data_IF_067841401139
#
_entry.id   IF_067841401139
#
_cell.length_a   1.000
_cell.length_b   1.000
_cell.length_c   1.000
_cell.angle_alpha   90.00
_cell.angle_beta   90.00
_cell.angle_gamma   90.00
#
_symmetry.space_group_name_H-M   'P 1'
#
loop_
_entity.id
_entity.type
_entity.pdbx_description
1 polymer ?
#
# COMPACT_ATOMS: atom_id res chain seq x y z
N UNK A 1 -39.14 4.90 -27.53
CA UNK A 1 -38.81 3.72 -26.37
C UNK A 1 -37.33 3.53 -26.79
N UNK A 2 -36.59 3.43 -25.93
CA UNK A 2 -35.15 3.75 -25.51
C UNK A 2 -35.01 2.71 -25.50
N UNK A 3 -34.23 1.55 -25.98
CA UNK A 3 -33.85 0.23 -25.86
C UNK A 3 -33.02 -0.41 -24.54
N UNK A 4 -33.96 -1.56 -24.05
CA UNK A 4 -33.08 -1.71 -22.44
C UNK A 4 -31.67 -1.92 -22.39
N UNK A 5 -31.24 -2.25 -23.56
CA UNK A 5 -30.16 -2.04 -23.69
C UNK A 5 -29.04 -0.75 -23.88
N UNK A 6 -29.84 0.02 -24.56
CA UNK A 6 -29.26 1.09 -24.71
C UNK A 6 -28.94 2.18 -23.02
N UNK A 7 -30.06 1.78 -22.00
CA UNK A 7 -30.17 2.10 -21.05
C UNK A 7 -29.37 1.17 -19.62
N UNK A 8 -29.02 0.11 -20.18
CA UNK A 8 -28.12 -0.57 -19.59
C UNK A 8 -26.32 -0.11 -19.50
N UNK A 9 -26.08 0.42 -20.91
CA UNK A 9 -24.71 0.66 -21.38
C UNK A 9 -25.21 2.11 -20.75
N UNK A 10 -25.89 3.04 -20.89
CA UNK A 10 -25.73 4.15 -20.22
C UNK A 10 -25.44 4.03 -18.68
N UNK A 11 -26.57 3.48 -18.00
CA UNK A 11 -26.37 3.38 -16.60
C UNK A 11 -24.66 2.73 -16.37
N UNK A 12 -23.76 1.57 -16.87
CA UNK A 12 -22.16 1.41 -17.06
C UNK A 12 -21.65 2.41 -17.19
N UNK A 13 -21.62 3.53 -18.24
CA UNK A 13 -20.89 4.64 -18.43
C UNK A 13 -20.79 5.56 -16.76
N UNK A 14 -22.20 5.64 -16.76
CA UNK A 14 -22.98 6.27 -15.57
C UNK A 14 -21.73 6.02 -14.27
N UNK A 15 -21.51 4.63 -14.39
CA UNK A 15 -20.60 4.28 -13.10
C UNK A 15 -19.28 4.69 -13.15
N UNK A 16 -18.86 4.25 -14.43
CA UNK A 16 -17.51 4.02 -14.54
C UNK A 16 -17.14 5.68 -14.52
N UNK A 17 -17.80 6.62 -15.60
CA UNK A 17 -17.79 8.32 -14.96
C UNK A 17 -17.77 8.60 -13.23
N UNK A 18 -18.58 7.94 -12.66
CA UNK A 18 -18.61 8.30 -10.63
C UNK A 18 -17.39 7.77 -10.35
N UNK A 19 -16.67 6.67 -10.67
CA UNK A 19 -15.29 6.26 -10.37
C UNK A 19 -14.14 6.89 -11.01
N UNK A 20 -14.63 7.41 -11.88
CA UNK A 20 -12.94 7.95 -12.44
C UNK A 20 -13.27 9.14 -12.10
N UNK A 21 -14.18 10.17 -11.38
CA UNK A 21 -14.40 11.53 -11.26
C UNK A 21 -14.47 11.24 -9.49
N UNK A 22 -14.90 10.47 -8.91
CA UNK A 22 -14.41 10.16 -7.22
C UNK A 22 -12.53 9.57 -6.73
N UNK A 23 -11.54 9.02 -7.95
CA UNK A 23 -11.12 8.58 -7.92
C UNK A 23 -9.83 9.82 -8.19
N UNK A 24 -10.13 10.81 -9.21
CA UNK A 24 -9.66 12.48 -9.25
C UNK A 24 -9.70 13.06 -8.09
N UNK A 25 -11.16 13.49 -7.75
CA UNK A 25 -10.92 14.37 -5.98
C UNK A 25 -10.43 13.87 -5.35
N UNK A 26 -10.25 12.30 -4.87
CA UNK A 26 -9.66 11.64 -4.10
C UNK A 26 -8.13 11.95 -3.83
N UNK A 27 -7.36 11.73 -5.29
CA UNK A 27 -5.92 11.66 -5.69
C UNK A 27 -5.95 13.20 -5.54
N UNK A 28 -6.34 14.25 -5.92
CA UNK A 28 -6.64 16.25 -5.50
C UNK A 28 -6.05 15.69 -3.86
N UNK A 29 -6.98 15.96 -3.14
CA UNK A 29 -7.14 15.26 -1.47
C UNK A 29 -5.96 15.13 -1.30
N UNK A 30 -5.71 14.06 -1.21
CA UNK A 30 -4.34 13.48 -1.45
C UNK A 30 -2.96 14.16 -1.38
N UNK A 31 -3.22 14.58 -2.17
CA UNK A 31 -1.44 15.24 -2.94
C UNK A 31 -1.70 17.05 -1.92
N UNK A 32 -2.97 17.36 -1.68
CA UNK A 32 -3.29 18.56 -0.90
C UNK A 32 -2.53 18.28 0.50
N UNK A 33 -3.02 17.32 0.85
CA UNK A 33 -2.62 16.15 2.02
C UNK A 33 -1.30 16.60 2.39
N UNK A 34 -0.31 15.46 1.33
CA UNK A 34 1.11 15.50 1.08
C UNK A 34 1.64 16.52 1.46
N UNK A 35 0.93 17.86 0.68
CA UNK A 35 2.23 19.08 0.86
C UNK A 35 1.83 19.55 2.75
N UNK A 36 0.93 19.18 3.51
CA UNK A 36 0.11 20.27 4.00
C UNK A 36 0.93 19.71 5.40
N UNK A 37 1.56 17.76 5.08
CA UNK A 37 1.80 17.00 6.13
C UNK A 37 3.42 17.66 6.46
N UNK A 38 4.13 18.15 5.51
CA UNK A 38 5.40 18.21 5.34
C UNK A 38 6.03 19.08 6.33
N UNK A 39 7.09 18.36 7.01
CA UNK A 39 7.46 19.50 8.63
C UNK A 39 6.60 19.45 9.21
N UNK A 40 5.60 18.77 9.55
CA UNK A 40 4.56 18.49 10.87
C UNK A 40 4.50 17.31 11.21
N UNK A 41 4.49 16.78 12.46
CA UNK A 41 4.27 15.59 12.66
C UNK A 41 3.02 15.01 12.60
N UNK A 42 2.64 13.55 12.91
CA UNK A 42 1.66 13.16 12.23
C UNK A 42 0.29 13.70 13.16
N UNK A 43 -1.05 13.79 12.61
CA UNK A 43 -2.09 14.40 13.70
C UNK A 43 -3.13 13.30 13.54
N UNK A 44 -3.03 12.49 13.82
CA UNK A 44 -3.29 10.97 14.13
C UNK A 44 -2.49 9.92 13.94
N UNK A 45 -2.62 9.29 15.06
CA UNK A 45 -1.50 8.17 15.61
C UNK A 45 -1.70 7.36 14.21
N UNK A 46 -0.45 6.70 13.12
CA UNK A 46 -0.72 5.59 12.50
C UNK A 46 -1.28 4.53 13.24
N UNK A 47 -2.24 4.04 12.50
CA UNK A 47 -3.06 2.47 12.80
C UNK A 47 -1.93 1.19 12.38
N UNK A 48 -0.63 1.55 12.90
CA UNK A 48 0.29 0.95 12.29
C UNK A 48 0.42 -0.55 13.45
N UNK A 49 0.57 -2.03 12.85
CA UNK A 49 0.95 -2.95 13.68
C UNK A 49 1.63 -3.85 14.26
N UNK A 50 2.55 -3.65 15.26
CA UNK A 50 3.47 -3.85 15.84
C UNK A 50 4.13 -5.26 15.48
N UNK A 51 3.07 -6.05 15.73
CA UNK A 51 3.28 -7.66 15.58
C UNK A 51 3.58 -7.43 13.97
N UNK A 52 2.99 -7.30 13.08
CA UNK A 52 3.36 -7.15 11.82
C UNK A 52 4.64 -6.37 11.35
N UNK A 53 5.08 -5.42 12.02
CA UNK A 53 6.20 -4.45 12.11
C UNK A 53 7.42 -5.20 12.33
N UNK A 54 7.30 -6.29 13.31
CA UNK A 54 7.89 -7.20 13.92
C UNK A 54 8.96 -8.30 12.93
N UNK A 55 7.62 -9.35 12.34
CA UNK A 55 7.81 -10.30 11.73
C UNK A 55 8.04 -9.29 10.64
N UNK A 56 7.88 -8.53 9.70
CA UNK A 56 8.32 -7.88 8.75
C UNK A 56 10.32 -7.47 9.07
N UNK A 57 10.28 -7.04 10.09
CA UNK A 57 11.70 -7.11 10.61
C UNK A 57 12.65 -8.00 10.76
N UNK A 58 12.01 -8.77 11.33
CA UNK A 58 12.73 -10.26 11.74
C UNK A 58 12.57 -11.33 9.94
N UNK A 59 12.73 -11.05 9.37
CA UNK A 59 12.75 -11.69 8.00
C UNK A 59 13.36 -11.48 7.10
N UNK A 60 13.86 -10.58 7.31
CA UNK A 60 15.29 -9.69 6.63
C UNK A 60 16.22 -10.60 7.32
N UNK A 61 17.50 -10.14 6.54
CA UNK A 61 18.94 -10.40 6.70
C UNK A 61 19.39 -9.11 7.41
N UNK A 62 19.58 -9.73 8.42
CA UNK A 62 20.11 -8.24 9.61
C UNK A 62 21.56 -7.90 8.95
N UNK A 63 22.08 -6.73 8.74
CA UNK A 63 23.00 -5.98 8.26
C UNK A 63 23.42 -5.15 9.35
N UNK A 64 22.78 -4.82 10.23
CA UNK A 64 23.54 -3.90 11.23
C UNK A 64 24.30 -4.21 12.03
N UNK A 65 25.23 -2.95 12.82
CA UNK A 65 26.01 -3.77 13.40
C UNK A 65 26.00 -3.52 14.97
N UNK A 66 24.88 -3.05 15.48
CA UNK A 66 24.02 -2.73 16.41
C UNK A 66 22.68 -3.06 16.02
N UNK A 67 21.97 -3.73 16.91
CA UNK A 67 20.41 -3.75 17.11
C UNK A 67 19.97 -3.64 18.24
N UNK A 68 18.75 -2.89 18.58
CA UNK A 68 18.42 -2.61 20.00
C UNK A 68 17.44 -3.82 19.91
N UNK A 69 17.48 -4.59 20.89
CA UNK A 69 16.70 -5.83 21.21
C UNK A 69 15.40 -5.51 21.61
N UNK A 70 14.77 -6.27 22.12
CA UNK A 70 13.13 -6.21 22.54
C UNK A 70 12.82 -5.96 23.95
N UNK A 71 14.10 -6.09 24.71
CA UNK A 71 14.33 -5.14 26.22
C UNK A 71 14.22 -3.91 26.40
N UNK A 72 15.21 -3.57 25.50
CA UNK A 72 15.26 -2.11 25.28
C UNK A 72 14.69 -1.21 24.43
N UNK A 73 13.91 -2.17 23.60
CA UNK A 73 12.64 -1.41 23.04
C UNK A 73 11.45 -0.87 23.84
N UNK A 74 11.12 -2.20 24.38
CA UNK A 74 9.82 -1.66 25.43
C UNK A 74 10.30 -1.01 26.76
N UNK A 75 11.67 -1.03 26.86
CA UNK A 75 11.99 0.14 28.86
C UNK A 75 12.11 0.83 28.29
N UNK A 76 12.48 1.45 27.20
CA UNK A 76 12.88 3.29 25.98
C UNK A 76 11.49 3.53 25.10
N UNK A 77 10.23 2.60 25.49
CA UNK A 77 8.41 2.71 24.91
C UNK A 77 8.69 3.31 23.24
N UNK A 78 9.65 2.33 22.35
CA UNK A 78 9.85 3.15 21.12
C UNK A 78 8.94 3.09 20.23
N UNK A 79 7.69 2.10 20.48
CA UNK A 79 6.91 1.90 19.90
C UNK A 79 5.83 3.21 19.86
N UNK A 80 5.55 3.94 20.90
CA UNK A 80 5.23 5.24 21.03
C UNK A 80 5.89 6.16 20.30
N UNK A 81 7.42 5.97 20.32
CA UNK A 81 8.34 7.13 19.45
C UNK A 81 7.89 6.91 17.83
N UNK A 82 7.89 5.68 17.77
CA UNK A 82 7.37 5.14 16.01
C UNK A 82 6.25 5.65 15.72
N UNK A 83 5.16 5.68 16.64
CA UNK A 83 3.58 5.95 15.83
C UNK A 83 3.90 7.87 16.24
N UNK A 84 4.74 8.31 16.75
CA UNK A 84 4.39 10.06 17.26
C UNK A 84 5.30 10.14 16.27
N UNK A 85 6.58 9.75 15.47
CA UNK A 85 7.20 10.58 13.93
C UNK A 85 6.53 9.66 13.03
N UNK A 86 5.96 8.44 12.38
CA UNK A 86 5.51 7.80 11.39
C UNK A 86 4.81 8.73 10.82
N UNK A 87 5.32 9.85 9.78
CA UNK A 87 4.46 10.52 8.59
C UNK A 87 4.93 9.77 7.23
N UNK A 88 4.99 7.68 7.47
CA UNK A 88 4.85 7.42 6.11
C UNK A 88 3.71 7.45 5.60
N UNK A 89 3.51 6.91 4.24
CA UNK A 89 1.85 6.96 3.54
C UNK A 89 1.68 5.31 3.23
N UNK A 90 3.28 4.65 3.20
CA UNK A 90 2.87 3.27 2.81
C UNK A 90 3.32 2.11 4.20
N UNK A 91 2.78 0.75 3.96
CA UNK A 91 3.23 -0.07 4.73
C UNK A 91 4.71 -0.30 4.76
N UNK A 92 5.59 -0.41 3.31
CA UNK A 92 6.88 -0.31 3.58
C UNK A 92 7.88 0.62 3.41
N UNK A 93 6.89 2.09 3.77
CA UNK A 93 7.86 3.22 4.73
C UNK A 93 7.45 2.35 6.10
N UNK A 94 6.87 2.17 6.26
CA UNK A 94 6.43 2.23 8.50
C UNK A 94 7.31 0.89 8.26
N UNK A 95 7.61 0.07 8.00
CA UNK A 95 8.23 -0.88 8.13
C UNK A 95 10.24 -0.56 7.85
N UNK A 96 9.88 0.37 6.85
CA UNK A 96 11.74 0.87 7.04
C UNK A 96 11.75 2.07 8.12
N UNK A 97 11.18 2.76 8.50
CA UNK A 97 11.01 2.90 9.61
C UNK A 97 11.01 2.44 10.84
N UNK A 98 10.48 1.74 11.30
CA UNK A 98 10.76 0.96 12.09
C UNK A 98 12.03 0.12 12.52
N UNK A 99 12.44 -0.41 11.55
CA UNK A 99 14.27 -1.43 10.83
C UNK A 99 15.02 -0.10 11.55
N UNK A 100 14.72 1.27 10.25
CA UNK A 100 15.85 2.32 11.02
C UNK A 100 15.52 2.23 12.60
N UNK A 101 14.61 2.48 12.98
CA UNK A 101 15.09 2.85 14.72
C UNK A 101 15.52 1.54 15.37
N UNK A 102 15.33 0.62 15.14
CA UNK A 102 16.09 -0.54 15.50
C UNK A 102 17.29 -1.32 15.13
N UNK A 103 17.82 -0.40 14.21
CA UNK A 103 19.36 -0.69 13.82
C UNK A 103 20.37 0.41 13.66
N UNK A 104 21.02 0.72 14.29
CA UNK A 104 21.87 1.91 14.50
C UNK A 104 23.46 1.38 14.26
N UNK A 105 23.54 2.09 13.09
CA UNK A 105 25.03 1.80 12.56
C UNK A 105 26.10 3.13 12.97
N UNK A 106 27.37 2.62 13.74
CA UNK A 106 27.90 3.58 14.40
C UNK A 106 28.63 4.68 13.35
N UNK A 107 29.04 4.08 11.87
CA UNK A 107 30.14 4.68 10.93
C UNK A 107 29.25 5.29 10.71
N UNK A 108 29.89 6.77 10.27
CA UNK A 108 29.47 8.04 10.11
C UNK A 108 29.19 7.81 8.13
N UNK A 109 29.74 6.97 7.82
CA UNK A 109 28.73 6.64 5.60
C UNK A 109 27.78 6.52 5.65
N UNK A 110 27.02 5.54 6.72
CA UNK A 110 25.74 5.31 6.29
C UNK A 110 24.87 6.69 6.63
N UNK A 111 25.11 7.39 7.43
CA UNK A 111 24.75 8.73 7.54
C UNK A 111 24.76 9.74 6.20
N UNK A 112 25.90 9.68 5.61
CA UNK A 112 26.40 10.29 4.67
C UNK A 112 25.62 10.06 3.20
N UNK A 113 25.14 8.87 3.21
CA UNK A 113 24.25 8.15 2.17
C UNK A 113 23.09 8.78 2.26
N UNK A 114 22.54 8.37 3.71
CA UNK A 114 20.73 9.28 4.02
C UNK A 114 20.96 10.77 3.82
N UNK A 115 21.66 11.74 4.38
CA UNK A 115 22.11 12.70 3.77
C UNK A 115 22.09 13.36 2.72
N UNK A 116 22.69 12.95 1.17
CA UNK A 116 22.31 12.96 0.03
C UNK A 116 20.74 13.56 -0.37
N UNK A 117 20.06 12.00 -0.19
CA UNK A 117 18.65 12.01 -0.75
C UNK A 117 17.60 12.78 0.00
N UNK A 118 17.77 13.31 1.66
CA UNK A 118 17.19 14.14 2.12
C UNK A 118 17.32 15.64 2.12
N UNK A 119 18.66 15.45 1.33
CA UNK A 119 19.08 17.17 0.92
C UNK A 119 18.43 17.27 -0.13
N UNK A 120 18.82 16.22 -1.28
CA UNK A 120 17.25 16.51 -2.46
C UNK A 120 16.02 16.65 -2.32
N UNK A 121 15.41 15.91 -1.63
CA UNK A 121 14.48 16.38 -1.69
C UNK A 121 13.53 17.39 -0.99
N UNK A 122 14.10 18.03 -0.19
CA UNK A 122 14.56 19.32 0.89
C UNK A 122 14.31 19.87 -0.51
N UNK A 123 15.10 20.42 -1.41
CA UNK A 123 15.32 21.43 -2.43
C UNK A 123 14.67 21.42 -3.83
N UNK A 124 14.07 20.06 -3.67
CA UNK A 124 13.06 19.41 -4.68
C UNK A 124 11.40 19.35 -4.13
N UNK A 125 11.07 19.70 -3.81
CA UNK A 125 9.72 19.90 -3.40
C UNK A 125 8.43 18.97 -4.21
N UNK A 126 8.90 19.36 -5.56
CA UNK A 126 7.75 19.24 -6.77
C UNK A 126 7.98 17.23 -6.89
N UNK A 127 9.37 17.02 -6.34
CA UNK A 127 9.37 15.80 -7.10
C UNK A 127 9.19 14.55 -5.56
N UNK A 128 9.63 15.18 -4.77
CA UNK A 128 9.26 14.85 -3.07
C UNK A 128 7.79 14.49 -3.10
N UNK A 129 6.92 15.87 -2.85
CA UNK A 129 5.24 15.51 -3.50
C UNK A 129 5.04 14.58 -4.27
N UNK A 130 5.58 14.06 -6.14
CA UNK A 130 5.43 12.94 -6.37
C UNK A 130 5.80 11.77 -6.00
N UNK A 131 6.72 11.77 -5.27
CA UNK A 131 7.52 10.29 -4.82
C UNK A 131 6.55 9.74 -3.68
N UNK A 132 6.10 10.74 -2.71
CA UNK A 132 5.11 11.04 -1.79
C UNK A 132 3.90 10.64 -1.99
N UNK A 133 3.32 10.74 -2.90
CA UNK A 133 2.13 10.27 -3.55
C UNK A 133 1.71 8.76 -3.83
N UNK A 134 3.00 8.30 -5.04
CA UNK A 134 3.09 7.28 -5.19
C UNK A 134 3.24 6.33 -4.19
N UNK A 135 3.73 6.32 -3.02
CA UNK A 135 3.83 5.61 -1.75
C UNK A 135 2.42 5.54 -1.41
N UNK A 136 1.81 6.77 -1.20
CA UNK A 136 0.99 6.80 -0.67
C UNK A 136 -0.36 6.23 -1.65
N UNK A 137 -0.31 5.75 -2.50
CA UNK A 137 -1.33 5.34 -3.84
C UNK A 137 -1.01 3.72 -3.35
N UNK A 138 0.04 3.35 -2.67
CA UNK A 138 0.13 2.16 -2.43
C UNK A 138 -0.24 1.79 -0.53
N UNK A 139 -0.47 2.71 -0.16
CA UNK A 139 -1.42 2.74 1.06
C UNK A 139 -0.80 1.88 2.35
N UNK A 140 -1.77 2.11 3.39
CA UNK A 140 -0.93 1.23 4.43
C UNK A 140 -2.23 0.14 4.72
N UNK A 141 -1.85 -0.62 5.38
CA UNK A 141 -2.40 -2.16 5.69
C UNK A 141 -1.83 -2.36 6.80
N UNK A 142 -3.06 -3.21 8.18
CA UNK A 142 -2.62 -3.69 8.98
C UNK A 142 -1.58 -4.47 9.09
N UNK A 143 -1.85 -5.55 7.77
CA UNK A 143 -1.03 -6.89 8.26
C UNK A 143 -0.36 -6.43 6.02
N UNK A 144 1.08 -6.63 6.32
CA UNK A 144 1.94 -6.52 5.12
C UNK A 144 2.61 -7.60 5.21
N UNK A 145 2.82 -8.67 4.21
CA UNK A 145 3.37 -9.77 3.71
C UNK A 145 4.28 -9.15 2.99
N UNK A 146 4.82 -8.24 2.23
CA UNK A 146 5.45 -8.14 1.24
C UNK A 146 6.72 -8.47 1.55
N UNK A 147 7.35 -7.86 2.98
CA UNK A 147 8.82 -8.39 3.33
C UNK A 147 9.33 -9.96 3.59
N UNK A 148 8.03 -10.42 4.08
CA UNK A 148 8.11 -12.23 3.97
C UNK A 148 8.56 -12.69 2.45
N UNK A 149 7.69 -12.03 1.66
CA UNK A 149 8.01 -12.86 0.31
C UNK A 149 9.04 -12.10 -0.34
N UNK A 150 9.25 -10.88 -0.32
CA UNK A 150 10.68 -10.21 -0.79
C UNK A 150 12.20 -10.83 -0.76
N UNK A 151 12.26 -11.19 0.67
CA UNK A 151 13.24 -11.92 1.71
C UNK A 151 13.69 -12.96 1.97
N UNK A 152 12.99 -14.16 0.97
CA UNK A 152 13.10 -15.57 0.71
C UNK A 152 12.23 -16.59 1.43
N UNK A 153 11.31 -16.48 1.62
CA UNK A 153 10.19 -17.35 1.73
C UNK A 153 9.80 -18.11 0.72
N UNK A 154 10.17 -19.08 -0.03
CA UNK A 154 9.42 -19.64 -1.01
C UNK A 154 8.27 -19.94 -0.94
N UNK A 155 7.59 -19.24 -2.17
CA UNK A 155 6.05 -19.55 -1.89
C UNK A 155 5.68 -20.74 -2.48
N UNK A 156 5.24 -21.42 -1.89
CA UNK A 156 5.10 -22.80 -2.17
C UNK A 156 3.64 -22.43 -3.98
N UNK A 157 3.79 -22.49 -4.76
CA UNK A 157 3.36 -22.49 -5.67
C UNK A 157 1.44 -22.78 -5.78
N UNK A 158 0.76 -21.86 -4.87
CA UNK A 158 -0.90 -22.40 -5.07
C UNK A 158 -1.58 -23.06 -6.61
N UNK A 159 -1.45 -24.47 -6.12
CA UNK A 159 -2.14 -25.37 -7.12
C UNK A 159 -2.00 -24.83 -8.54
N UNK A 160 -3.22 -25.78 -9.01
CA UNK A 160 -3.06 -25.49 -11.20
C UNK A 160 -3.88 -24.36 -11.40
N UNK A 161 -2.35 -23.51 -11.89
CA UNK A 161 -2.62 -21.74 -12.31
C UNK A 161 -3.62 -22.02 -13.37
N UNK A 162 -3.84 -22.72 -13.95
CA UNK A 162 -5.16 -23.02 -15.20
C UNK A 162 -6.90 -22.99 -14.39
N UNK A 163 -6.74 -23.45 -13.03
CA UNK A 163 -8.39 -23.60 -12.07
C UNK A 163 -8.25 -21.85 -12.18
N UNK A 164 -7.43 -20.88 -11.17
CA UNK A 164 -7.30 -19.94 -11.41
C UNK A 164 -7.27 -18.79 -12.00
N UNK A 165 -7.18 -19.29 -13.33
CA UNK A 165 -7.20 -18.39 -15.08
C UNK A 165 -8.60 -18.56 -14.53
N UNK A 166 -9.29 -19.82 -14.87
CA UNK A 166 -10.65 -20.16 -15.46
C UNK A 166 -11.76 -19.57 -13.91
N UNK A 167 -11.72 -19.59 -13.26
CA UNK A 167 -12.08 -19.03 -11.92
C UNK A 167 -12.08 -17.79 -12.62
N UNK A 168 -11.02 -16.68 -12.55
CA UNK A 168 -10.83 -15.26 -12.93
C UNK A 168 -11.38 -14.43 -14.35
N UNK A 169 -11.13 -15.68 -15.16
CA UNK A 169 -12.58 -15.45 -16.01
C UNK A 169 -14.24 -15.85 -16.42
N UNK A 170 -14.48 -16.43 -15.00
CA UNK A 170 -16.01 -16.38 -15.17
C UNK A 170 -16.98 -15.41 -14.93
N UNK A 171 -16.24 -14.83 -14.57
CA UNK A 171 -17.20 -13.29 -14.41
C UNK A 171 -17.58 -12.68 -15.81
N UNK A 172 -15.98 -12.37 -16.56
CA UNK A 172 -16.19 -12.42 -18.04
C UNK A 172 -17.14 -13.25 -18.70
N UNK A 173 -17.18 -14.56 -18.69
CA UNK A 173 -18.00 -15.35 -19.26
C UNK A 173 -19.10 -15.36 -19.32
N UNK A 174 -19.70 -14.68 -17.97
CA UNK A 174 -21.28 -14.55 -17.35
C UNK A 174 -21.81 -13.70 -18.12
N UNK A 175 -20.46 -12.29 -18.25
CA UNK A 175 -21.07 -11.19 -18.50
C UNK A 175 -21.67 -10.77 -20.04
N UNK A 176 -20.71 -11.71 -20.57
CA UNK A 176 -21.12 -11.89 -22.52
C UNK A 176 -21.52 -12.92 -22.45
N UNK A 177 -22.14 -14.21 -21.83
CA UNK A 177 -23.46 -14.35 -21.99
C UNK A 177 -24.74 -13.61 -21.87
N UNK A 178 -24.60 -12.92 -20.94
CA UNK A 178 -25.99 -12.02 -20.51
C UNK A 178 -26.45 -11.70 -21.71
N UNK A 179 -25.68 -11.19 -22.83
CA UNK A 179 -26.44 -10.85 -23.96
C UNK A 179 -26.70 -11.80 -24.81
N UNK A 180 -27.13 -13.27 -24.95
CA UNK A 180 -27.16 -14.40 -25.06
C UNK A 180 -28.72 -14.94 -24.51
N UNK A 181 -28.43 -15.14 -23.19
CA UNK A 181 -29.11 -15.87 -22.61
C UNK A 181 -30.18 -14.93 -21.69
N UNK A 182 -30.02 -13.59 -21.71
CA UNK A 182 -30.37 -12.27 -20.59
C UNK A 182 -30.35 -12.22 -19.20
N UNK A 183 -30.89 -12.03 -18.38
CA UNK A 183 -30.98 -12.01 -17.43
C UNK A 183 -30.03 -12.99 -16.70
N UNK A 184 -30.36 -14.62 -16.74
CA UNK A 184 -29.26 -15.11 -16.11
C UNK A 184 -27.46 -15.47 -16.22
N UNK A 185 -27.21 -14.90 -17.26
CA UNK A 185 -26.24 -14.73 -17.37
C UNK A 185 -25.32 -13.52 -16.51
N UNK A 186 -26.23 -12.30 -16.02
CA UNK A 186 -25.70 -11.46 -15.77
C UNK A 186 -25.47 -11.73 -13.99
N UNK A 187 -27.09 -12.99 -13.61
CA UNK A 187 -26.68 -13.49 -12.17
C UNK A 187 -25.46 -14.17 -11.81
N UNK A 188 -25.16 -15.24 -13.16
CA UNK A 188 -23.97 -15.80 -12.95
C UNK A 188 -22.85 -15.21 -12.85
N UNK A 189 -22.21 -13.97 -13.43
CA UNK A 189 -21.65 -12.79 -13.68
C UNK A 189 -21.23 -12.38 -12.03
N UNK A 190 -22.55 -11.68 -11.49
CA UNK A 190 -22.26 -10.98 -10.24
C UNK A 190 -22.05 -12.38 -9.04
N UNK A 191 -22.31 -13.95 -9.15
CA UNK A 191 -21.84 -14.63 -8.13
C UNK A 191 -20.69 -15.18 -7.98
N UNK A 192 -20.17 -14.84 -9.50
CA UNK A 192 -18.39 -15.13 -9.69
C UNK A 192 -17.48 -13.74 -9.52
N UNK A 193 -17.90 -13.18 -8.62
CA UNK A 193 -17.29 -11.62 -8.38
C UNK A 193 -17.01 -11.99 -6.97
#
# INVERSE_FOLDING_TARGET
>A
MMNEQLMVLLFILGIIAFILVTDRINQSKLKAQIKKDWGNLPRHLPKDNEESLLKAYESRTKQAEVMIDDLTWDDLNMFEVFKRINLTYSSIGSEKLYQTLREYNLYSENTEKLEIPIHYLENNPNEREDISFRFARLGKRDYNYAQIYLNGQTINPLGSHSLYVFLGLLPLIGFLSSFFIGAIGFVVAVLAL
#
